data_IF_729858063985
#
_entry.id   IF_729858063985
#
_cell.length_a   1.000
_cell.length_b   1.000
_cell.length_c   1.000
_cell.angle_alpha   90.00
_cell.angle_beta   90.00
_cell.angle_gamma   90.00
#
_symmetry.space_group_name_H-M   'P 1'
#
loop_
_entity.id
_entity.type
_entity.pdbx_description
1 polymer ?
#
# COMPACT_ATOMS: atom_id res chain seq x y z
N UNK A 1 -5.04 -20.70 6.88
CA UNK A 1 -4.27 -19.43 7.40
C UNK A 1 -2.93 -19.38 6.19
N UNK A 2 -2.31 -20.80 5.66
CA UNK A 2 -0.95 -20.46 4.41
C UNK A 2 -1.98 -20.06 3.73
N UNK A 3 -2.92 -19.40 3.02
CA UNK A 3 -3.79 -19.54 1.33
C UNK A 3 -3.54 -17.92 1.93
N UNK A 4 -3.90 -17.37 3.08
CA UNK A 4 -4.03 -15.39 3.88
C UNK A 4 -2.84 -15.10 3.99
N UNK A 5 -1.49 -15.98 4.29
CA UNK A 5 -0.16 -15.57 4.18
C UNK A 5 0.39 -15.49 2.98
N UNK A 6 0.27 -16.50 1.86
CA UNK A 6 0.12 -16.13 0.62
C UNK A 6 0.11 -14.95 -0.13
N UNK A 7 -1.91 -14.45 -0.10
CA UNK A 7 -2.01 -13.60 -0.21
C UNK A 7 -1.53 -12.28 0.21
N UNK A 8 -1.36 -12.30 1.34
CA UNK A 8 -0.42 -11.20 2.02
C UNK A 8 1.29 -11.13 1.28
N UNK A 9 1.63 -11.61 0.94
CA UNK A 9 2.94 -11.49 0.49
C UNK A 9 2.82 -11.77 -1.23
N UNK A 10 2.13 -11.68 -1.22
CA UNK A 10 1.46 -11.18 -2.96
C UNK A 10 1.61 -9.51 -3.02
N UNK A 11 0.42 -9.32 -2.26
CA UNK A 11 0.18 -7.59 -1.87
C UNK A 11 1.02 -6.74 -1.51
N UNK A 12 2.03 -7.79 -0.83
CA UNK A 12 3.70 -6.73 -0.66
C UNK A 12 4.46 -6.48 -1.89
N UNK A 13 4.47 -7.79 -2.65
CA UNK A 13 5.05 -7.92 -3.49
C UNK A 13 4.82 -6.80 -4.84
N UNK A 14 3.12 -7.08 -5.44
CA UNK A 14 2.66 -5.98 -6.40
C UNK A 14 2.86 -4.70 -5.30
N UNK A 15 3.14 -4.21 -3.83
CA UNK A 15 3.19 -2.79 -3.37
C UNK A 15 4.64 -2.52 -3.88
N UNK A 16 5.76 -3.39 -3.62
CA UNK A 16 6.96 -3.13 -4.39
C UNK A 16 7.16 -2.71 -5.61
N UNK A 17 6.39 -3.83 -6.69
CA UNK A 17 6.72 -3.43 -8.20
C UNK A 17 6.03 -1.91 -8.33
N UNK A 18 5.23 -1.28 -7.93
CA UNK A 18 4.19 -0.42 -7.85
C UNK A 18 5.02 0.89 -7.42
N UNK A 19 5.86 0.97 -6.65
CA UNK A 19 6.64 1.74 -6.42
C UNK A 19 6.84 2.94 -7.24
N UNK A 20 8.36 2.08 -8.16
CA UNK A 20 8.92 2.59 -9.29
C UNK A 20 7.79 3.78 -9.97
N UNK A 21 6.81 2.95 -10.38
CA UNK A 21 5.73 4.18 -11.49
C UNK A 21 5.22 4.81 -10.43
N UNK A 22 4.24 4.87 -9.06
CA UNK A 22 4.01 5.74 -8.13
C UNK A 22 4.90 6.60 -7.61
N UNK A 23 6.18 6.76 -7.87
CA UNK A 23 7.40 7.72 -7.59
C UNK A 23 7.51 8.30 -8.87
N UNK A 24 7.34 7.71 -10.20
CA UNK A 24 7.63 8.17 -11.55
C UNK A 24 5.80 9.50 -11.29
N UNK A 25 5.15 8.67 -11.15
CA UNK A 25 3.93 9.62 -11.39
C UNK A 25 4.24 10.79 -10.16
N UNK A 26 4.15 10.32 -8.99
CA UNK A 26 3.68 11.46 -8.02
C UNK A 26 5.14 12.84 -8.42
N UNK A 27 6.03 12.41 -9.12
CA UNK A 27 7.14 13.06 -9.23
C UNK A 27 6.50 14.22 -10.52
N UNK A 28 5.99 13.80 -11.50
CA UNK A 28 5.32 14.47 -12.64
C UNK A 28 3.96 15.12 -11.80
N UNK A 29 3.51 14.63 -10.87
CA UNK A 29 2.09 15.93 -10.48
C UNK A 29 3.06 17.01 -9.91
N UNK A 30 4.38 17.32 -9.72
CA UNK A 30 5.20 18.18 -9.24
C UNK A 30 5.55 18.93 -10.31
N UNK A 31 5.46 18.71 -11.32
CA UNK A 31 5.62 19.67 -12.85
C UNK A 31 5.63 21.04 -12.42
N UNK A 32 4.32 21.49 -12.14
CA UNK A 32 3.86 22.58 -11.74
C UNK A 32 4.61 23.67 -11.23
N UNK A 33 4.91 24.76 -11.33
CA UNK A 33 5.38 26.04 -10.65
C UNK A 33 5.34 26.03 -9.04
N UNK A 34 3.64 26.00 -9.02
CA UNK A 34 3.13 26.53 -7.46
C UNK A 34 2.49 24.67 -7.25
N UNK A 35 3.17 23.73 -7.74
CA UNK A 35 2.94 22.39 -7.04
C UNK A 35 3.91 22.15 -5.86
N UNK A 36 3.57 20.92 -4.85
CA UNK A 36 4.41 20.73 -3.61
C UNK A 36 4.84 19.57 -3.38
N UNK A 37 4.81 19.37 -2.28
CA UNK A 37 4.25 17.60 -1.43
C UNK A 37 3.44 17.03 -1.85
N UNK A 38 2.34 18.10 -1.67
CA UNK A 38 0.77 18.07 -1.70
C UNK A 38 0.24 16.83 -2.88
N UNK A 39 0.97 17.46 -3.90
CA UNK A 39 1.00 16.60 -5.30
C UNK A 39 1.61 15.99 -5.98
N UNK A 40 2.73 15.52 -5.20
CA UNK A 40 3.26 14.60 -4.75
C UNK A 40 2.33 13.47 -4.26
N UNK A 41 2.20 13.81 -3.13
CA UNK A 41 1.61 12.33 -2.59
C UNK A 41 0.12 12.25 -2.89
N UNK A 42 -0.50 13.28 -3.74
CA UNK A 42 -1.49 12.76 -4.43
C UNK A 42 -1.29 11.94 -5.86
N UNK A 43 -0.15 12.02 -6.79
CA UNK A 43 0.07 11.06 -7.69
C UNK A 43 0.98 9.78 -7.14
N UNK A 44 1.61 9.70 -6.41
CA UNK A 44 2.00 8.78 -5.40
C UNK A 44 1.10 7.64 -4.79
N UNK A 45 -0.02 8.27 -4.55
CA UNK A 45 -1.17 7.35 -3.53
C UNK A 45 -2.28 6.92 -4.36
N UNK A 46 -2.34 7.32 -5.36
CA UNK A 46 -3.48 7.40 -6.45
C UNK A 46 -2.83 6.36 -6.67
N UNK A 47 -1.75 5.72 -7.47
CA UNK A 47 -1.34 4.11 -8.04
C UNK A 47 -1.29 3.78 -6.94
N UNK A 48 -0.04 3.72 -5.70
CA UNK A 48 -0.27 3.03 -4.25
C UNK A 48 -1.07 2.57 -3.39
N UNK A 49 -2.39 3.73 -3.39
CA UNK A 49 -3.35 4.07 -2.43
C UNK A 49 -4.10 2.56 -2.09
N UNK A 50 -4.55 1.94 -3.33
CA UNK A 50 -5.65 0.77 -3.73
C UNK A 50 -4.62 -0.23 -2.77
N UNK A 51 -3.45 -0.95 -3.42
CA UNK A 51 -2.50 -1.60 -2.79
C UNK A 51 -2.28 -1.51 -1.67
N UNK A 52 -1.96 -0.53 -1.04
CA UNK A 52 -1.76 -0.19 0.42
C UNK A 52 -2.68 -0.51 1.09
N UNK A 53 -4.02 0.04 0.70
CA UNK A 53 -5.37 -0.19 1.67
C UNK A 53 -5.79 -1.49 1.88
N UNK A 54 -5.56 -2.46 0.81
CA UNK A 54 -5.72 -4.31 0.89
C UNK A 54 -4.73 -4.31 1.32
N UNK A 55 -3.30 -3.92 1.35
CA UNK A 55 -1.99 -4.76 2.69
C UNK A 55 -2.49 -4.37 3.66
N UNK A 56 -2.74 -3.09 4.10
CA UNK A 56 -3.28 -2.63 5.72
C UNK A 56 -4.23 -3.57 5.90
N UNK A 57 -5.34 -3.65 5.28
CA UNK A 57 -6.45 -4.23 5.66
C UNK A 57 -6.73 -5.78 6.00
N UNK A 58 -5.57 -6.66 4.98
CA UNK A 58 -5.52 -7.89 5.50
C UNK A 58 -4.46 -7.65 6.76
N UNK A 59 -3.63 -7.07 6.69
CA UNK A 59 -3.02 -6.86 8.07
C UNK A 59 -2.95 -6.79 9.25
N UNK A 60 -4.29 -6.04 9.32
CA UNK A 60 -5.15 -5.88 10.64
C UNK A 60 -6.14 -7.09 10.83
N UNK A 61 -6.47 -7.71 10.07
CA UNK A 61 -7.47 -8.54 10.05
C UNK A 61 -6.21 -9.59 10.48
N UNK A 62 -5.00 -10.35 9.89
CA UNK A 62 -4.11 -11.31 10.65
C UNK A 62 -3.85 -11.09 11.90
N UNK A 63 -3.88 -9.68 12.40
CA UNK A 63 -3.47 -9.58 13.68
C UNK A 63 -4.62 -9.39 14.62
N UNK A 64 -5.96 -9.36 14.22
CA UNK A 64 -7.05 -9.53 15.42
C UNK A 64 -6.88 -10.90 15.48
N UNK A 65 -7.14 -11.52 14.24
CA UNK A 65 -6.87 -12.98 14.56
C UNK A 65 -5.84 -13.52 15.11
N UNK A 66 -4.71 -13.47 15.22
CA UNK A 66 -3.73 -13.87 16.05
C UNK A 66 -3.90 -13.82 17.60
N UNK A 67 -4.30 -12.57 17.84
CA UNK A 67 -4.74 -12.27 18.95
C UNK A 67 -6.19 -12.82 19.84
N UNK A 68 -6.95 -13.14 19.28
CA UNK A 68 -7.71 -14.35 19.44
C UNK A 68 -7.79 -15.10 19.38
N UNK A 69 -6.54 -16.11 18.55
CA UNK A 69 -6.20 -17.12 19.41
C UNK A 69 -5.24 -17.28 20.31
N UNK A 70 -4.67 -16.15 21.00
CA UNK A 70 -3.81 -16.49 22.44
C UNK A 70 -4.80 -16.21 23.42
N UNK A 71 -6.19 -15.54 23.18
CA UNK A 71 -7.16 -15.42 24.35
C UNK A 71 -8.08 -16.92 24.53
N UNK A 72 -7.49 -17.71 23.97
CA UNK A 72 -8.11 -19.69 23.94
C UNK A 72 -7.23 -20.11 24.98
#
# INVERSE_FOLDING_TARGET
MKRFLLFLHCCFWLNICLLPISFFIGGMATDAPWSGWREFFCGFLYIQGIPLIVFITGFFILVVINNSSKKK
#
